data_IF_774035013298
#
_entry.id   IF_774035013298
#
_cell.length_a   1.000
_cell.length_b   1.000
_cell.length_c   1.000
_cell.angle_alpha   90.00
_cell.angle_beta   90.00
_cell.angle_gamma   90.00
#
_symmetry.space_group_name_H-M   'P 1'
#
loop_
_entity.id
_entity.type
_entity.pdbx_description
1 polymer ?
#
# COMPACT_ATOMS: atom_id res chain seq x y z
N UNK A 1 2.10 7.24 0.47
CA UNK A 1 1.77 5.88 0.53
C UNK A 1 0.91 5.18 -0.23
N UNK A 2 0.17 5.28 -0.40
CA UNK A 2 -1.16 4.18 -0.90
C UNK A 2 -0.80 4.18 -3.05
N UNK A 3 0.00 4.92 -2.98
CA UNK A 3 -0.05 4.77 -4.83
C UNK A 3 1.57 4.06 -5.16
N UNK A 4 2.32 4.43 -4.14
CA UNK A 4 3.84 3.90 -3.76
C UNK A 4 3.73 2.04 -3.84
N UNK A 5 2.09 1.37 -2.70
CA UNK A 5 2.21 0.48 -2.80
C UNK A 5 1.45 0.06 -4.13
N UNK A 6 0.24 0.67 -4.45
CA UNK A 6 -0.33 0.20 -5.67
C UNK A 6 0.90 0.03 -7.09
N UNK A 7 1.44 1.06 -7.08
CA UNK A 7 2.45 0.57 -8.18
C UNK A 7 3.42 -0.43 -7.95
N UNK A 8 3.85 -1.06 -6.68
CA UNK A 8 4.79 -1.73 -6.57
C UNK A 8 4.00 -3.28 -6.65
N UNK A 9 2.86 -3.22 -6.58
CA UNK A 9 2.37 -4.56 -6.40
C UNK A 9 1.89 -4.44 -8.02
N UNK A 10 1.49 -3.94 -8.37
CA UNK A 10 1.83 -3.34 -10.02
C UNK A 10 2.63 -4.37 -10.89
N UNK A 11 4.13 -3.62 -10.50
CA UNK A 11 5.30 -4.07 -10.92
C UNK A 11 5.56 -5.36 -10.54
N UNK A 12 5.33 -6.20 -9.07
CA UNK A 12 5.71 -7.46 -9.12
C UNK A 12 4.77 -8.31 -9.96
N UNK A 13 3.42 -7.66 -10.00
CA UNK A 13 2.77 -8.91 -10.57
C UNK A 13 3.25 -8.92 -12.66
N UNK A 14 3.36 -8.08 -13.11
CA UNK A 14 4.23 -7.99 -14.34
C UNK A 14 5.21 -8.89 -14.51
N UNK A 15 6.33 -8.60 -13.56
CA UNK A 15 7.47 -9.30 -13.21
C UNK A 15 6.96 -11.05 -13.17
N UNK A 16 5.88 -11.14 -12.32
CA UNK A 16 5.90 -12.81 -11.59
C UNK A 16 4.93 -13.14 -12.28
N UNK A 17 4.07 -12.74 -13.23
CA UNK A 17 3.14 -13.33 -14.11
C UNK A 17 3.22 -13.06 -15.16
N UNK A 18 4.27 -12.86 -15.90
CA UNK A 18 4.96 -12.76 -17.29
C UNK A 18 4.06 -13.02 -18.63
N UNK A 19 4.12 -14.06 -19.03
CA UNK A 19 2.86 -14.74 -19.96
C UNK A 19 1.54 -14.93 -19.81
N UNK A 20 1.32 -14.97 -18.51
CA UNK A 20 0.20 -15.71 -17.69
C UNK A 20 -1.44 -14.94 -18.07
N UNK A 21 -0.72 -12.81 -18.20
CA UNK A 21 -1.93 -12.20 -18.45
C UNK A 21 -1.17 -11.81 -19.42
N UNK A 22 -1.87 -11.00 -20.37
CA UNK A 22 -1.51 -10.25 -21.50
C UNK A 22 -1.02 -8.51 -20.95
N UNK A 23 -1.81 -8.55 -19.76
CA UNK A 23 -1.06 -7.24 -18.62
C UNK A 23 -1.60 -7.32 -17.14
N UNK A 24 -1.16 -6.19 -16.71
CA UNK A 24 -1.50 -5.72 -15.17
C UNK A 24 -1.62 -4.41 -15.39
N UNK A 25 -2.70 -3.72 -15.02
CA UNK A 25 -3.27 -2.22 -14.75
C UNK A 25 -3.48 -1.98 -13.47
N UNK A 26 -3.12 -0.74 -13.31
CA UNK A 26 -4.09 -0.03 -12.26
C UNK A 26 -5.41 0.02 -12.49
N UNK A 27 -6.73 0.36 -11.76
CA UNK A 27 -7.92 0.52 -12.49
C UNK A 27 -8.53 1.54 -12.18
N UNK A 28 -9.23 1.89 -13.27
CA UNK A 28 -9.34 3.51 -13.17
C UNK A 28 -10.88 2.82 -13.91
N UNK A 29 -11.85 2.15 -13.52
CA UNK A 29 -13.17 2.19 -13.93
C UNK A 29 -13.18 1.26 -15.40
N UNK A 30 -12.56 0.23 -15.50
CA UNK A 30 -12.62 -0.28 -16.64
C UNK A 30 -13.46 -1.40 -16.41
N UNK A 31 -13.68 -1.95 -15.57
CA UNK A 31 -15.00 -3.18 -15.28
C UNK A 31 -16.55 -2.63 -15.15
N UNK A 32 -16.65 -1.61 -15.49
CA UNK A 32 -17.56 -0.32 -15.60
C UNK A 32 -18.80 -0.84 -17.21
N UNK A 33 -19.83 -0.97 -16.86
CA UNK A 33 -20.67 -1.10 -18.21
C UNK A 33 -20.28 -0.57 -19.97
N UNK A 34 -19.73 0.41 -19.39
CA UNK A 34 -19.03 1.33 -21.01
C UNK A 34 -17.42 0.88 -21.26
N UNK A 35 -17.01 0.13 -20.05
CA UNK A 35 -15.16 -0.43 -20.22
C UNK A 35 -15.75 -1.84 -21.17
N UNK A 36 -16.42 -2.47 -20.44
CA UNK A 36 -15.68 -3.95 -20.49
C UNK A 36 -15.85 -4.77 -22.04
N UNK A 37 -16.36 -4.01 -22.81
CA UNK A 37 -15.76 -4.27 -24.15
C UNK A 37 -14.06 -4.23 -24.42
N UNK A 38 -13.59 -2.86 -23.69
CA UNK A 38 -12.42 -2.85 -24.38
C UNK A 38 -11.56 -3.59 -23.14
N UNK A 39 -12.03 -4.32 -22.10
CA UNK A 39 -11.17 -5.46 -21.05
C UNK A 39 -11.61 -6.39 -21.89
N UNK A 40 -12.55 -6.93 -22.05
CA UNK A 40 -12.59 -8.45 -22.64
C UNK A 40 -11.51 -9.16 -24.21
N UNK A 41 -10.97 -8.07 -25.04
CA UNK A 41 -9.69 -7.78 -25.78
C UNK A 41 -8.76 -8.33 -24.96
N UNK A 42 -8.57 -7.71 -23.90
CA UNK A 42 -7.23 -8.14 -22.60
C UNK A 42 -6.84 -8.74 -21.75
N UNK A 43 -8.14 -9.76 -22.38
CA UNK A 43 -8.32 -11.10 -21.77
C UNK A 43 -6.52 -12.25 -22.15
N UNK A 44 -6.34 -12.94 -21.21
CA UNK A 44 -6.11 -12.53 -19.72
C UNK A 44 -5.84 -11.46 -19.20
N UNK A 45 -6.48 -11.10 -18.47
CA UNK A 45 -5.37 -9.70 -17.40
C UNK A 45 -5.77 -9.47 -15.92
N UNK A 46 -5.05 -8.83 -15.57
CA UNK A 46 -5.28 -8.15 -14.06
C UNK A 46 -5.66 -6.74 -13.22
N UNK A 47 -6.07 -5.95 -12.75
CA UNK A 47 -6.12 -4.76 -12.09
C UNK A 47 -6.02 -4.71 -10.75
N UNK A 48 -5.14 -3.69 -10.70
CA UNK A 48 -4.81 -3.54 -9.06
C UNK A 48 -5.77 -2.32 -8.49
N UNK A 49 -6.03 -2.25 -7.46
CA UNK A 49 -6.83 -0.73 -7.00
C UNK A 49 -6.92 -1.03 -5.67
N UNK A 50 -6.78 -0.24 -5.06
CA UNK A 50 -6.70 0.62 -3.45
C UNK A 50 -8.09 0.81 -3.08
N UNK A 51 -8.58 -0.30 -2.20
CA UNK A 51 -10.06 -0.07 -1.63
C UNK A 51 -10.15 0.34 -0.28
N UNK A 52 -9.34 1.22 0.42
CA UNK A 52 -10.12 2.22 0.95
C UNK A 52 -9.33 1.77 2.43
N UNK A 53 -9.35 2.18 3.57
CA UNK A 53 -8.83 2.07 4.95
C UNK A 53 -9.67 1.52 5.67
N UNK A 54 -9.51 0.71 6.58
CA UNK A 54 -11.08 0.36 7.07
C UNK A 54 -10.79 0.35 8.85
N UNK A 55 -9.39 0.90 9.05
CA UNK A 55 -9.20 1.01 10.43
C UNK A 55 -7.55 1.93 10.60
N UNK A 56 -7.70 2.95 11.57
CA UNK A 56 -7.04 3.82 12.19
C UNK A 56 -6.86 3.71 13.74
N UNK A 57 -5.40 3.70 14.15
CA UNK A 57 -5.38 3.19 15.39
C UNK A 57 -4.14 3.84 15.70
N UNK A 58 -4.08 4.70 17.57
CA UNK A 58 -3.16 5.01 17.84
C UNK A 58 -1.96 4.05 18.57
N UNK A 59 -0.75 4.34 18.10
CA UNK A 59 0.36 3.13 18.21
C UNK A 59 0.75 3.19 19.73
N UNK A 60 0.46 4.33 20.28
CA UNK A 60 1.23 4.70 21.65
C UNK A 60 0.05 6.23 22.52
N UNK A 61 0.42 5.99 23.94
CA UNK A 61 -0.01 6.86 24.36
C UNK A 61 -0.45 8.44 23.97
N UNK A 62 0.71 8.89 23.25
CA UNK A 62 0.92 9.89 22.64
C UNK A 62 0.22 10.75 21.82
N UNK A 63 -0.79 9.98 21.20
CA UNK A 63 -1.77 9.81 19.74
C UNK A 63 -0.66 10.54 19.05
N UNK A 64 0.42 10.72 18.81
CA UNK A 64 1.29 11.26 17.68
C UNK A 64 1.51 10.34 16.48
N UNK A 65 1.05 9.10 16.44
CA UNK A 65 1.91 7.72 15.37
C UNK A 65 0.60 6.87 15.29
N UNK A 66 0.18 6.95 14.06
CA UNK A 66 -1.60 5.73 14.15
C UNK A 66 -0.88 4.71 12.81
N UNK A 67 -1.20 4.14 13.52
CA UNK A 67 -1.50 2.49 12.64
C UNK A 67 -2.76 2.89 11.57
N UNK A 68 -2.34 2.87 9.86
CA UNK A 68 -3.22 2.80 9.29
C UNK A 68 -3.41 1.41 8.67
N UNK A 69 -4.26 0.72 8.64
CA UNK A 69 -4.85 -0.85 8.06
C UNK A 69 -5.35 -0.07 6.64
N UNK A 70 -4.85 -0.78 5.90
CA UNK A 70 -5.77 -0.65 4.31
C UNK A 70 -5.59 -2.12 3.81
N UNK A 71 -6.87 -2.02 2.82
CA UNK A 71 -6.99 -3.34 1.71
C UNK A 71 -6.78 -2.57 0.39
N UNK A 72 -5.94 -3.82 -0.65
CA UNK A 72 -5.64 -3.63 -1.69
C UNK A 72 -6.33 -4.59 -2.34
N UNK A 73 -7.14 -4.34 -3.41
CA UNK A 73 -8.27 -5.48 -3.97
C UNK A 73 -6.65 -5.53 -5.75
N UNK A 74 -6.90 -6.85 -5.86
CA UNK A 74 -6.48 -7.70 -7.46
C UNK A 74 -7.48 -8.11 -8.11
N UNK A 75 -8.11 -7.85 -9.42
CA UNK A 75 -8.89 -8.03 -9.59
C UNK A 75 -8.71 -9.16 -10.63
N UNK A 76 -8.49 -10.10 -11.28
CA UNK A 76 -8.03 -11.09 -12.17
C UNK A 76 -9.16 -11.41 -13.35
N UNK A 77 -9.34 -11.87 -14.35
CA UNK A 77 -10.20 -12.11 -15.37
C UNK A 77 -9.49 -12.91 -16.33
N UNK A 78 -10.41 -14.14 -17.07
CA UNK A 78 -9.61 -15.12 -17.76
C UNK A 78 -11.63 -15.08 -18.64
N UNK A 79 -11.32 -15.60 -20.05
CA UNK A 79 -12.34 -16.06 -20.84
C UNK A 79 -12.08 -17.13 -21.36
N UNK A 80 -13.10 -18.42 -21.81
CA UNK A 80 -12.73 -19.18 -22.51
C UNK A 80 -13.87 -19.14 -23.38
N UNK A 81 -13.69 -19.63 -24.92
CA UNK A 81 -14.72 -19.48 -25.82
C UNK A 81 -15.12 -21.45 -25.82
N UNK A 82 -14.88 -22.17 -24.66
CA UNK A 82 -15.52 -23.54 -25.15
C UNK A 82 -16.60 -23.41 -23.70
N UNK A 83 -17.03 -22.56 -22.85
CA UNK A 83 -17.32 -23.02 -21.28
C UNK A 83 -16.86 -22.12 -20.18
N UNK A 84 -17.89 -21.61 -19.68
CA UNK A 84 -17.66 -20.97 -17.91
C UNK A 84 -16.72 -21.75 -17.00
N UNK A 85 -17.00 -22.87 -16.89
CA UNK A 85 -16.20 -23.74 -16.57
C UNK A 85 -14.72 -23.93 -16.47
N UNK A 86 -14.50 -23.77 -18.52
CA UNK A 86 -13.07 -23.92 -18.83
C UNK A 86 -12.47 -22.69 -18.69
N UNK A 87 -13.39 -21.26 -18.08
CA UNK A 87 -12.57 -20.15 -17.82
C UNK A 87 -12.12 -20.21 -16.39
N UNK A 88 -12.54 -20.94 -15.88
CA UNK A 88 -12.12 -21.14 -13.74
C UNK A 88 -10.86 -22.15 -13.99
N UNK A 89 -11.32 -23.24 -14.31
CA UNK A 89 -10.06 -24.10 -14.84
C UNK A 89 -9.07 -23.94 -15.31
N UNK A 90 -9.05 -23.33 -16.24
CA UNK A 90 -8.03 -23.65 -17.33
C UNK A 90 -8.50 -24.63 -18.81
N UNK A 91 -7.69 -24.37 -19.71
CA UNK A 91 -7.70 -25.27 -20.77
C UNK A 91 -6.70 -26.70 -20.83
N UNK A 92 -6.83 -27.39 -21.88
CA UNK A 92 -5.56 -28.31 -21.94
C UNK A 92 -4.34 -27.81 -22.67
N UNK A 93 -4.37 -26.75 -23.46
CA UNK A 93 -3.25 -26.17 -23.40
C UNK A 93 -2.76 -24.98 -22.67
N UNK A 94 -1.44 -24.83 -22.81
CA UNK A 94 -0.57 -24.25 -21.68
C UNK A 94 -0.93 -22.74 -21.89
N UNK A 95 -2.01 -22.12 -23.30
CA UNK A 95 -2.24 -20.74 -23.27
C UNK A 95 -3.54 -20.57 -22.78
N UNK A 96 -4.14 -21.88 -22.24
CA UNK A 96 -5.67 -21.82 -21.96
C UNK A 96 -5.84 -21.45 -20.29
N UNK A 97 -5.10 -20.68 -19.97
CA UNK A 97 -5.12 -19.95 -18.40
C UNK A 97 -6.53 -20.11 -17.66
N UNK A 98 -6.77 -20.27 -16.90
CA UNK A 98 -8.28 -20.41 -16.17
C UNK A 98 -7.41 -19.67 -14.90
N UNK A 99 -8.95 -18.21 -14.54
CA UNK A 99 -9.02 -17.69 -13.37
C UNK A 99 -8.66 -17.98 -12.07
N UNK A 100 -9.16 -19.49 -11.64
CA UNK A 100 -8.26 -20.41 -10.65
C UNK A 100 -6.31 -20.17 -10.58
N UNK A 101 -6.02 -20.46 -11.46
CA UNK A 101 -4.61 -20.56 -11.87
C UNK A 101 -4.42 -18.89 -11.78
N UNK A 102 -4.84 -17.66 -12.03
CA UNK A 102 -4.74 -16.67 -11.56
C UNK A 102 -4.39 -16.13 -10.53
N UNK A 103 -5.78 -16.73 -9.64
CA UNK A 103 -5.77 -16.43 -8.26
C UNK A 103 -4.83 -17.04 -7.68
N UNK A 104 -4.37 -18.57 -7.40
CA UNK A 104 -3.19 -18.96 -7.10
C UNK A 104 -1.83 -17.93 -7.53
N UNK A 105 -1.62 -17.68 -8.46
CA UNK A 105 -0.41 -17.01 -8.96
C UNK A 105 -0.10 -15.80 -8.51
N UNK A 106 -1.28 -15.05 -8.19
CA UNK A 106 -1.35 -13.25 -8.04
C UNK A 106 -0.81 -14.34 -6.16
N UNK A 107 -1.56 -14.54 -5.67
CA UNK A 107 -1.83 -14.99 -4.25
C UNK A 107 -0.46 -15.61 -3.37
N UNK A 108 0.58 -16.21 -4.66
CA UNK A 108 1.48 -16.55 -4.44
C UNK A 108 2.41 -15.61 -4.19
N UNK A 109 2.30 -15.06 -5.57
CA UNK A 109 3.49 -13.48 -5.69
C UNK A 109 3.48 -12.55 -4.06
N UNK A 110 2.05 -12.46 -3.93
CA UNK A 110 2.03 -11.05 -3.02
C UNK A 110 2.31 -11.49 -1.38
N UNK A 111 1.58 -12.84 -1.00
CA UNK A 111 1.20 -12.82 -0.36
C UNK A 111 2.66 -12.63 0.51
N UNK A 112 2.97 -12.36 1.69
CA UNK A 112 4.02 -12.23 2.62
C UNK A 112 4.83 -11.25 2.18
N UNK A 113 4.95 -10.15 1.24
CA UNK A 113 5.40 -9.29 0.65
C UNK A 113 5.59 -7.64 1.05
N UNK A 114 6.57 -7.12 1.49
CA UNK A 114 6.42 -5.70 2.04
C UNK A 114 7.18 -4.80 0.54
N UNK A 115 7.49 -5.17 -0.46
CA UNK A 115 7.62 -5.02 -1.62
C UNK A 115 8.76 -4.17 -1.24
N UNK A 116 9.79 -4.09 -0.79
CA UNK A 116 10.72 -3.19 -0.10
C UNK A 116 10.21 -1.81 0.08
N UNK A 117 8.94 -1.72 0.52
CA UNK A 117 8.31 -0.60 1.01
C UNK A 117 8.54 -0.75 2.77
N UNK A 118 8.43 0.76 3.13
CA UNK A 118 8.28 0.53 4.75
C UNK A 118 6.47 0.27 5.33
N UNK A 119 6.47 -0.82 5.09
CA UNK A 119 5.22 -1.64 5.33
C UNK A 119 4.58 -3.04 5.75
N UNK A 120 3.82 -3.25 6.48
CA UNK A 120 4.00 -4.87 6.83
C UNK A 120 3.05 -5.75 5.53
N UNK A 121 3.56 -6.78 5.76
CA UNK A 121 3.58 -7.84 4.82
C UNK A 121 1.98 -8.10 3.92
N UNK A 122 1.84 -8.20 3.12
CA UNK A 122 0.80 -8.14 2.64
C UNK A 122 -0.35 -9.56 2.76
N UNK A 123 -1.15 -9.06 3.70
CA UNK A 123 -1.94 -10.69 3.93
C UNK A 123 -2.83 -11.10 3.38
N UNK A 124 -2.86 -11.79 2.55
CA UNK A 124 -4.25 -12.48 1.99
C UNK A 124 -5.39 -12.82 2.63
N UNK A 125 -6.38 -11.92 1.89
CA UNK A 125 -7.57 -11.75 3.14
C UNK A 125 -8.86 -12.39 1.55
N UNK A 126 -10.32 -12.23 1.54
CA UNK A 126 -11.39 -13.02 0.56
C UNK A 126 -10.56 -12.62 -0.57
N UNK A 127 -11.33 -13.79 -0.92
CA UNK A 127 -11.57 -14.02 -2.60
C UNK A 127 -12.71 -14.28 -3.18
N UNK A 128 -13.64 -13.35 -4.02
CA UNK A 128 -14.53 -12.96 -4.06
C UNK A 128 -15.28 -13.13 -6.06
N UNK A 129 -16.11 -13.50 -6.09
CA UNK A 129 -16.78 -13.37 -7.50
C UNK A 129 -17.28 -12.06 -7.67
N UNK A 130 -16.94 -11.29 -8.81
CA UNK A 130 -17.67 -10.29 -9.20
C UNK A 130 -19.05 -9.77 -10.36
N UNK A 131 -18.64 -10.70 -11.04
CA UNK A 131 -19.97 -10.96 -11.52
C UNK A 131 -20.32 -12.67 -11.22
N UNK A 132 -21.65 -12.65 -11.25
CA UNK A 132 -22.81 -13.77 -10.91
C UNK A 132 -24.06 -14.00 -11.78
N UNK A 133 -24.13 -12.75 -12.97
CA UNK A 133 -25.09 -12.31 -13.71
C UNK A 133 -25.01 -12.62 -15.00
N UNK A 134 -25.98 -11.98 -16.11
CA UNK A 134 -26.27 -12.39 -17.88
C UNK A 134 -24.97 -12.31 -18.23
N UNK A 135 -24.59 -11.33 -17.75
CA UNK A 135 -23.28 -10.90 -18.74
C UNK A 135 -21.94 -11.77 -18.46
N UNK A 136 -21.92 -12.74 -17.97
CA UNK A 136 -21.02 -13.94 -17.59
C UNK A 136 -21.16 -14.88 -18.18
N UNK A 137 -22.70 -15.00 -18.65
CA UNK A 137 -23.52 -15.90 -19.63
C UNK A 137 -23.06 -15.59 -20.98
N UNK A 138 -22.98 -14.14 -21.53
CA UNK A 138 -23.15 -13.63 -23.08
C UNK A 138 -21.68 -13.82 -23.53
N UNK A 139 -20.38 -13.65 -22.65
CA UNK A 139 -18.96 -13.62 -23.09
C UNK A 139 -17.99 -14.35 -22.69
N UNK A 140 -18.71 -15.35 -22.05
CA UNK A 140 -18.02 -16.57 -21.14
C UNK A 140 -16.41 -15.82 -20.88
N UNK A 141 -16.95 -15.33 -20.08
CA UNK A 141 -15.63 -14.65 -18.51
C UNK A 141 -15.94 -14.93 -17.17
N UNK A 142 -14.53 -14.99 -16.35
CA UNK A 142 -14.74 -14.95 -14.96
C UNK A 142 -13.88 -13.75 -14.74
N UNK A 143 -14.59 -13.47 -13.67
CA UNK A 143 -13.93 -12.09 -12.99
C UNK A 143 -13.88 -12.50 -11.15
N UNK A 144 -12.45 -12.37 -10.52
CA UNK A 144 -12.46 -12.66 -9.17
C UNK A 144 -11.55 -10.98 -8.56
N UNK A 145 -12.05 -10.84 -7.45
CA UNK A 145 -11.43 -9.99 -7.02
C UNK A 145 -10.35 -10.77 -5.50
N UNK A 146 -9.23 -10.42 -5.46
CA UNK A 146 -8.46 -10.91 -4.17
C UNK A 146 -8.17 -9.66 -3.80
N UNK A 147 -8.48 -10.23 -2.28
CA UNK A 147 -8.05 -8.67 -1.19
C UNK A 147 -6.53 -9.63 -0.77
N UNK A 148 -5.98 -8.07 -0.39
CA UNK A 148 -4.64 -8.17 0.59
C UNK A 148 -4.88 -7.27 1.45
N UNK A 149 -4.58 -7.14 2.47
CA UNK A 149 -4.66 -6.15 3.89
C UNK A 149 -3.07 -5.83 4.07
N UNK A 150 -2.62 -4.59 4.42
CA UNK A 150 -1.28 -4.55 5.09
C UNK A 150 -1.54 -3.18 6.02
N UNK A 151 -0.34 -2.84 6.87
CA UNK A 151 -0.61 -1.44 7.32
C UNK A 151 0.44 -0.85 6.84
N UNK A 152 0.57 0.65 7.47
CA UNK A 152 1.53 1.27 7.41
C UNK A 152 1.44 2.59 8.94
N UNK A 153 2.50 2.98 9.33
CA UNK A 153 2.72 3.81 10.38
C UNK A 153 2.86 5.67 9.78
N UNK A 154 1.52 5.94 10.40
CA UNK A 154 1.08 7.56 10.04
C UNK A 154 1.80 8.33 10.75
N UNK A 155 2.34 9.53 10.84
CA UNK A 155 2.83 10.53 11.99
C UNK A 155 1.73 11.70 11.79
N UNK A 156 1.46 11.81 12.75
CA UNK A 156 0.31 13.02 12.81
C UNK A 156 0.88 14.53 13.46
N UNK A 157 0.63 15.62 12.60
CA UNK A 157 1.24 16.84 13.27
C UNK A 157 0.73 17.26 14.93
N UNK A 158 1.42 18.12 15.38
CA UNK A 158 1.17 18.48 16.45
C UNK A 158 0.26 19.74 16.32
N UNK A 159 -0.81 19.37 17.59
CA UNK A 159 -1.97 20.17 16.88
C UNK A 159 -1.29 21.64 16.93
N UNK A 160 -2.38 22.15 16.08
CA UNK A 160 -2.18 23.87 15.59
C UNK A 160 -0.70 24.15 14.42
N UNK A 161 0.05 23.08 14.16
CA UNK A 161 0.76 23.23 13.46
C UNK A 161 0.49 22.43 11.93
N UNK A 162 1.62 23.04 10.86
CA UNK A 162 0.98 22.86 9.66
C UNK A 162 2.44 21.84 9.16
N UNK A 163 2.35 20.87 8.00
CA UNK A 163 3.49 20.29 7.68
C UNK A 163 4.88 20.91 7.48
N UNK A 164 5.82 20.69 7.55
CA UNK A 164 7.30 21.28 7.30
C UNK A 164 7.47 21.35 5.80
N UNK A 165 8.82 21.88 5.30
CA UNK A 165 9.61 22.06 4.39
C UNK A 165 10.27 20.76 4.30
N UNK A 166 10.38 19.49 3.81
CA UNK A 166 11.22 18.89 3.79
C UNK A 166 12.58 19.42 3.50
N UNK A 167 13.82 18.59 4.30
CA UNK A 167 15.25 18.77 4.28
C UNK A 167 15.51 18.31 2.71
N UNK A 168 16.46 18.76 1.95
CA UNK A 168 16.71 18.32 0.42
C UNK A 168 17.02 16.88 0.86
N UNK A 169 16.84 15.95 -0.36
CA UNK A 169 16.91 14.55 0.08
C UNK A 169 18.40 14.35 -0.04
N UNK A 170 19.16 13.27 0.75
CA UNK A 170 20.58 13.02 1.19
C UNK A 170 20.82 12.50 -0.52
N UNK A 171 22.29 12.40 -0.92
CA UNK A 171 22.55 12.06 -2.08
C UNK A 171 22.67 10.57 -2.23
N UNK A 172 22.00 10.14 -3.12
CA UNK A 172 22.19 8.38 -3.01
C UNK A 172 23.65 7.80 -2.92
N UNK A 173 23.30 6.99 -1.94
CA UNK A 173 24.38 6.20 -1.21
C UNK A 173 24.98 5.15 -2.75
N UNK A 174 24.90 4.85 -3.38
CA UNK A 174 25.46 4.93 -4.59
C UNK A 174 24.66 4.96 -6.01
N UNK A 175 25.20 5.72 -7.07
CA UNK A 175 23.97 6.00 -8.36
C UNK A 175 23.29 5.00 -8.98
N UNK A 176 22.85 4.01 -8.60
CA UNK A 176 21.92 2.80 -8.84
C UNK A 176 21.09 2.59 -8.01
N UNK A 177 20.97 3.42 -6.59
CA UNK A 177 19.77 3.02 -6.03
C UNK A 177 18.70 3.87 -6.20
N UNK A 178 17.31 3.18 -6.03
CA UNK A 178 16.19 3.43 -6.29
C UNK A 178 16.44 4.33 -5.54
N UNK A 179 15.18 5.59 -6.64
CA UNK A 179 15.16 7.26 -5.09
C UNK A 179 14.76 7.20 -4.50
N UNK A 180 15.23 7.42 -2.71
CA UNK A 180 14.16 7.46 -1.85
C UNK A 180 12.88 7.93 -1.58
N UNK A 181 12.35 7.23 -0.88
CA UNK A 181 10.47 7.45 -0.59
C UNK A 181 10.16 9.49 -0.79
N UNK A 182 9.51 10.02 -1.12
CA UNK A 182 9.30 11.12 -1.14
C UNK A 182 8.85 11.56 0.00
N UNK A 183 9.40 12.61 1.10
CA UNK A 183 8.68 13.19 2.02
C UNK A 183 7.19 13.35 2.06
N UNK A 184 6.61 12.83 3.18
CA UNK A 184 5.46 12.93 3.51
C UNK A 184 4.78 14.29 3.45
N UNK A 185 5.41 15.48 3.85
CA UNK A 185 4.91 16.86 3.94
C UNK A 185 5.52 17.55 2.44
N UNK A 186 6.01 16.73 1.30
CA UNK A 186 6.21 17.42 0.15
C UNK A 186 5.41 18.05 -0.99
N UNK A 187 4.22 17.33 -0.80
CA UNK A 187 3.25 17.51 -1.46
C UNK A 187 2.64 18.99 -0.89
N UNK A 188 2.43 19.84 0.24
CA UNK A 188 2.27 20.86 0.74
C UNK A 188 3.46 21.96 0.32
N UNK A 189 4.74 21.45 -0.22
CA UNK A 189 5.22 22.86 -0.64
C UNK A 189 5.37 22.50 -1.83
N UNK A 190 4.84 21.68 -3.08
CA UNK A 190 5.35 21.33 -4.04
C UNK A 190 3.64 22.24 -4.46
N UNK A 191 2.56 22.41 -3.95
CA UNK A 191 1.34 23.19 -3.94
C UNK A 191 1.25 24.06 -3.49
N UNK A 192 2.11 24.66 -2.81
CA UNK A 192 2.60 26.28 -2.47
C UNK A 192 1.35 26.27 -0.90
N UNK A 193 1.08 24.93 -0.18
CA UNK A 193 0.26 24.62 1.25
C UNK A 193 0.89 26.15 2.26
N UNK A 194 0.33 26.24 3.35
CA UNK A 194 0.59 26.81 4.61
C UNK A 194 2.03 25.51 5.08
N UNK A 195 2.87 26.02 5.71
CA UNK A 195 4.19 25.55 6.29
C UNK A 195 4.27 25.80 7.25
N UNK A 196 4.98 24.99 8.60
CA UNK A 196 5.45 25.41 9.89
C UNK A 196 7.35 25.34 9.76
N UNK A 197 7.80 26.41 10.25
CA UNK A 197 8.86 26.23 10.48
C UNK A 197 9.45 24.58 11.45
N UNK A 198 10.71 24.19 10.74
CA UNK A 198 11.20 22.87 11.73
C UNK A 198 11.00 22.51 12.87
N UNK A 199 10.81 21.55 13.39
CA UNK A 199 11.35 21.28 15.28
C UNK A 199 12.67 22.06 15.57
N UNK A 200 12.11 23.08 16.96
CA UNK A 200 13.63 22.77 17.36
C UNK A 200 14.88 21.73 17.64
N UNK A 201 15.70 21.44 17.10
CA UNK A 201 16.68 21.15 17.42
C UNK A 201 16.90 20.39 18.76
N UNK A 202 16.82 19.29 19.47
CA UNK A 202 17.35 18.54 20.57
C UNK A 202 18.72 18.59 20.75
N UNK A 203 19.39 19.81 22.11
CA UNK A 203 20.28 20.11 22.03
C UNK A 203 20.97 18.78 23.31
N UNK A 204 20.44 18.76 24.18
CA UNK A 204 20.13 17.50 24.95
C UNK A 204 19.12 17.65 26.12
N UNK A 205 19.25 16.50 26.66
CA UNK A 205 18.59 16.40 28.10
C UNK A 205 19.62 15.97 29.36
N UNK A 206 19.57 16.78 30.63
CA UNK A 206 19.37 16.60 32.05
C UNK A 206 18.79 16.03 32.65
N UNK A 207 19.36 14.97 33.59
CA UNK A 207 19.01 13.95 34.80
C UNK A 207 19.39 14.19 35.76
N UNK A 208 18.43 14.32 36.86
CA UNK A 208 18.73 14.72 38.03
C UNK A 208 18.27 13.74 38.95
N UNK A 209 19.02 12.65 39.36
CA UNK A 209 18.12 11.70 40.52
C UNK A 209 18.97 12.60 41.85
N UNK A 210 17.76 12.34 43.03
CA UNK A 210 17.74 13.11 43.96
C UNK A 210 17.48 11.68 45.12
N UNK A 211 18.39 11.18 45.65
CA UNK A 211 18.62 9.80 46.67
C UNK A 211 18.37 10.59 47.88
N UNK A 212 17.29 10.47 48.68
CA UNK A 212 17.01 11.13 49.85
C UNK A 212 17.70 10.47 51.09
N UNK A 213 18.26 10.60 51.72
CA UNK A 213 18.94 9.69 53.23
C UNK A 213 17.69 9.19 53.85
N UNK A 214 16.23 9.58 53.67
CA UNK A 214 15.39 8.89 54.62
C UNK A 214 14.36 8.61 53.74
N UNK A 215 14.09 8.44 52.00
CA UNK A 215 13.24 8.26 51.67
C UNK A 215 13.76 7.03 50.36
N UNK A 216 12.97 5.65 50.49
CA UNK A 216 13.35 4.88 49.25
C UNK A 216 13.38 4.96 48.28
N UNK A 217 12.56 5.89 48.19
CA UNK A 217 11.84 6.49 46.63
C UNK A 217 12.97 7.08 46.00
N UNK A 218 13.42 7.40 44.90
CA UNK A 218 14.64 8.05 44.37
C UNK A 218 13.66 9.14 43.35
N UNK A 219 13.48 10.47 43.71
CA UNK A 219 12.85 11.75 42.84
C UNK A 219 14.11 11.78 41.89
N UNK A 220 13.40 11.70 40.46
CA UNK A 220 13.90 11.88 39.04
C UNK A 220 13.38 13.09 38.69
N UNK A 221 14.32 14.42 38.28
CA UNK A 221 13.80 15.16 37.70
C UNK A 221 14.70 15.74 36.13
N UNK A 222 13.99 15.87 35.30
CA UNK A 222 14.64 16.15 34.22
C UNK A 222 14.12 17.40 33.52
N UNK A 223 15.36 17.85 32.79
CA UNK A 223 15.74 19.28 32.40
C UNK A 223 15.75 19.09 30.78
N UNK A 224 15.13 19.38 29.51
CA UNK A 224 15.15 19.33 28.60
C UNK A 224 15.81 20.74 27.23
N UNK A 225 17.15 20.34 26.81
CA UNK A 225 17.58 21.71 26.03
C UNK A 225 17.06 21.70 24.89
N UNK A 226 16.18 22.76 24.35
CA UNK A 226 16.12 22.72 23.10
C UNK A 226 16.82 23.69 22.51
N UNK A 227 17.07 23.88 20.94
CA UNK A 227 18.02 24.75 20.49
C UNK A 227 16.56 26.14 19.99
N UNK A 228 17.15 27.30 19.82
CA UNK A 228 16.29 28.26 19.66
C UNK A 228 15.87 28.29 18.30
N UNK A 229 14.60 28.04 17.94
CA UNK A 229 13.93 28.64 16.26
C UNK A 229 14.50 29.81 15.73
N UNK A 230 15.10 29.73 14.49
CA UNK A 230 15.54 31.06 13.88
C UNK A 230 14.47 32.07 13.81
#
# INVERSE_FOLDING_TARGET
MIALIEAAIVQRLRQGLGKLVTGVHSYGGELDDEGLYQVVQQLPAAWVTFAGIDKTEAVKTSRTKHKAEAKFVVMVAARSLRSEEASRAGGIGHWEIGSYQLIYAVRRLLANQDLGLAIDKLQPRAVRTLFNGRMERQEAMSVYACEFATHWIEEALDNGRWPEIPPPPPPPANPNAPPPPPHPDQIFVTYQAATSPPYPELKGANLHVHAPPDNPTPAIEAEVKTGETP
#
